data_IF_205151740272
#
_entry.id   IF_205151740272
#
_cell.length_a   1.000
_cell.length_b   1.000
_cell.length_c   1.000
_cell.angle_alpha   90.00
_cell.angle_beta   90.00
_cell.angle_gamma   90.00
#
_symmetry.space_group_name_H-M   'P 1'
#
loop_
_entity.id
_entity.type
_entity.pdbx_description
1 polymer ?
#
# COMPACT_ATOMS: atom_id res chain seq x y z
N UNK A 1 -27.30 3.00 38.77
CA UNK A 1 -27.78 1.91 38.44
C UNK A 1 -27.79 2.41 36.81
N UNK A 2 -28.15 3.34 36.56
CA UNK A 2 -27.88 3.64 35.09
C UNK A 2 -26.44 4.45 34.55
N UNK A 3 -26.16 4.81 35.38
CA UNK A 3 -24.40 5.61 35.45
C UNK A 3 -23.62 4.21 35.57
N UNK A 4 -23.82 2.99 35.68
CA UNK A 4 -23.17 1.89 35.66
C UNK A 4 -23.36 1.70 33.86
N UNK A 5 -24.54 1.81 33.23
CA UNK A 5 -24.17 1.34 31.82
C UNK A 5 -23.38 2.02 30.78
N UNK A 6 -23.11 3.81 31.61
CA UNK A 6 -22.49 4.57 30.65
C UNK A 6 -21.30 4.37 30.78
N UNK A 7 -20.68 4.03 32.01
CA UNK A 7 -19.43 3.31 32.12
C UNK A 7 -19.05 2.18 30.77
N UNK A 8 -19.95 1.56 30.73
CA UNK A 8 -19.77 0.04 30.00
C UNK A 8 -19.46 0.47 28.78
N UNK A 9 -20.56 1.47 28.31
CA UNK A 9 -20.26 2.27 27.04
C UNK A 9 -19.03 2.93 26.55
N UNK A 10 -18.21 3.39 27.79
CA UNK A 10 -17.38 4.45 27.58
C UNK A 10 -15.88 2.76 27.49
N UNK A 11 -15.75 2.54 28.16
CA UNK A 11 -15.04 0.81 27.83
C UNK A 11 -14.97 0.16 26.23
N UNK A 12 -16.69 0.17 25.94
CA UNK A 12 -16.32 -0.13 24.66
C UNK A 12 -15.54 0.47 23.64
N UNK A 13 -16.12 2.02 24.23
CA UNK A 13 -15.38 2.86 22.87
C UNK A 13 -13.78 2.56 22.70
N UNK A 14 -12.90 2.75 24.11
CA UNK A 14 -12.02 2.38 23.93
C UNK A 14 -11.48 1.51 23.37
N UNK A 15 -11.92 0.59 22.92
CA UNK A 15 -11.71 -0.25 21.81
C UNK A 15 -11.95 -0.26 20.68
N UNK A 16 -11.59 1.10 20.20
CA UNK A 16 -11.53 1.52 18.98
C UNK A 16 -10.04 1.50 18.82
N UNK A 17 -10.06 0.32 17.92
CA UNK A 17 -8.45 -0.19 17.82
C UNK A 17 -7.42 0.42 16.90
N UNK A 18 -6.80 0.06 17.12
CA UNK A 18 -4.94 0.63 16.47
C UNK A 18 -4.98 1.12 14.50
N UNK A 19 -4.41 2.33 14.05
CA UNK A 19 -4.90 2.68 12.92
C UNK A 19 -4.21 1.11 12.48
N UNK A 20 -4.85 1.29 11.21
CA UNK A 20 -4.38 -0.01 10.26
C UNK A 20 -3.51 0.96 9.47
N UNK A 21 -1.98 0.23 9.24
CA UNK A 21 -0.65 0.96 8.51
C UNK A 21 -1.50 0.96 7.19
N UNK A 22 -0.72 2.44 6.93
CA UNK A 22 -0.86 2.66 5.72
C UNK A 22 -0.17 2.96 4.69
N UNK A 23 -0.38 3.10 3.53
CA UNK A 23 0.88 2.60 2.51
C UNK A 23 1.87 3.96 2.81
N UNK A 24 1.64 5.26 3.12
CA UNK A 24 2.74 6.13 3.47
C UNK A 24 3.84 5.55 4.49
N UNK A 25 2.91 5.53 5.55
CA UNK A 25 3.68 4.62 6.96
C UNK A 25 4.49 3.81 6.57
N UNK A 26 4.46 2.63 5.68
CA UNK A 26 4.86 1.61 5.07
C UNK A 26 6.07 1.78 4.57
N UNK A 27 6.19 3.03 3.66
CA UNK A 27 6.92 3.52 2.48
C UNK A 27 8.15 3.89 3.86
N UNK A 28 7.54 4.86 4.71
CA UNK A 28 9.04 5.57 5.29
C UNK A 28 9.54 4.70 6.44
N UNK A 29 8.69 4.02 6.86
CA UNK A 29 9.43 2.60 7.41
C UNK A 29 10.10 1.47 7.15
N UNK A 30 9.92 1.99 5.45
CA UNK A 30 10.91 0.91 4.79
C UNK A 30 10.93 -0.92 5.07
N UNK A 31 8.99 -0.58 5.03
CA UNK A 31 8.44 -2.01 4.89
C UNK A 31 7.81 -2.42 3.69
N UNK A 32 8.12 -1.82 2.38
CA UNK A 32 7.42 -1.59 1.42
C UNK A 32 8.06 -0.96 0.10
N UNK A 33 8.41 -1.15 -0.99
CA UNK A 33 8.40 -0.54 -2.07
C UNK A 33 8.16 -0.28 -3.07
N UNK A 34 7.72 0.78 -4.12
CA UNK A 34 7.59 0.30 -5.52
C UNK A 34 8.49 0.03 -6.71
N UNK A 35 7.33 -1.01 -7.08
CA UNK A 35 8.46 -1.65 -8.42
C UNK A 35 7.85 -0.95 -9.90
N UNK A 36 8.73 -1.39 -10.79
CA UNK A 36 8.13 -1.28 -12.21
C UNK A 36 7.45 -1.74 -12.80
N UNK A 37 6.87 -2.47 -12.09
CA UNK A 37 5.37 -3.71 -12.57
C UNK A 37 4.26 -3.16 -12.08
N UNK A 38 4.15 -1.63 -11.54
CA UNK A 38 2.99 -0.47 -10.73
C UNK A 38 2.93 -1.19 -9.53
N UNK A 39 3.03 -2.05 -9.23
CA UNK A 39 2.97 -2.58 -8.06
C UNK A 39 3.90 -2.49 -6.77
N UNK A 40 3.46 -2.64 -5.57
CA UNK A 40 4.19 -2.34 -4.42
C UNK A 40 4.75 -3.46 -4.30
N UNK A 41 5.59 -4.31 -3.22
CA UNK A 41 6.11 -5.51 -3.34
C UNK A 41 6.91 -5.16 -1.32
N UNK A 42 7.09 -6.20 -0.73
CA UNK A 42 6.99 -6.02 0.42
C UNK A 42 8.41 -6.54 1.17
N UNK A 43 9.41 -5.28 1.75
CA UNK A 43 10.16 -5.93 1.98
C UNK A 43 10.69 -6.40 3.20
N UNK A 44 9.41 -6.09 4.47
CA UNK A 44 9.64 -7.17 5.16
C UNK A 44 8.38 -7.91 5.35
N UNK A 45 8.35 -9.16 5.82
CA UNK A 45 7.49 -10.25 5.43
C UNK A 45 6.70 -10.40 6.90
N UNK A 46 6.23 -9.72 7.71
CA UNK A 46 5.39 -9.59 8.82
C UNK A 46 4.07 -9.32 8.44
N UNK A 47 3.05 -10.06 8.82
CA UNK A 47 1.72 -9.88 8.56
C UNK A 47 0.95 -9.15 8.11
N UNK A 48 1.46 -7.86 8.89
CA UNK A 48 0.96 -6.59 8.61
C UNK A 48 1.23 -6.26 7.59
N UNK A 49 2.51 -5.99 7.03
CA UNK A 49 2.74 -5.54 5.65
C UNK A 49 1.98 -6.53 4.90
N UNK A 50 2.34 -7.43 4.58
CA UNK A 50 1.87 -8.39 3.94
C UNK A 50 0.22 -8.06 3.35
N UNK A 51 -0.72 -8.06 4.41
CA UNK A 51 -1.96 -7.86 4.38
C UNK A 51 -1.98 -6.07 3.74
N UNK A 52 -0.84 -5.18 3.92
CA UNK A 52 -1.23 -3.51 3.37
C UNK A 52 -0.70 -4.21 1.62
N UNK A 53 -0.02 -4.85 1.43
CA UNK A 53 0.71 -5.16 0.30
C UNK A 53 -0.90 -5.84 -0.65
N UNK A 54 -0.99 -6.85 -0.27
CA UNK A 54 -2.95 -7.27 -0.78
C UNK A 54 -3.54 -6.01 -1.11
N UNK A 55 -3.69 -5.64 -0.02
CA UNK A 55 -5.19 -4.21 -0.28
C UNK A 55 -4.67 -3.65 -1.04
N UNK A 56 -3.48 -2.65 -1.32
CA UNK A 56 -3.05 -1.97 -1.99
C UNK A 56 -3.19 -2.28 -3.88
N UNK A 57 -2.64 -3.36 -3.93
CA UNK A 57 -2.34 -4.18 -4.97
C UNK A 57 -4.07 -4.41 -5.73
N UNK A 58 -4.88 -4.87 -4.90
CA UNK A 58 -6.10 -5.36 -5.67
C UNK A 58 -6.86 -4.27 -5.35
N UNK A 59 -6.61 -3.07 -5.19
CA UNK A 59 -7.64 -2.11 -5.37
C UNK A 59 -6.46 -1.13 -6.77
N UNK A 60 -5.18 -1.23 -7.08
CA UNK A 60 -4.13 -0.97 -8.14
C UNK A 60 -5.36 -1.73 -9.40
N UNK A 61 -4.68 -3.07 -9.43
CA UNK A 61 -5.45 -3.84 -10.10
C UNK A 61 -6.73 -3.55 -10.62
N UNK A 62 -8.14 -3.14 -9.61
CA UNK A 62 -8.77 -2.67 -10.10
C UNK A 62 -8.57 -1.26 -11.36
N UNK A 63 -7.94 -0.35 -10.22
CA UNK A 63 -7.67 0.81 -11.17
C UNK A 63 -6.94 0.49 -12.68
N UNK A 64 -6.20 0.34 -12.65
CA UNK A 64 -5.40 -0.47 -13.91
C UNK A 64 -6.33 -1.38 -14.98
N UNK A 65 -7.01 -1.89 -14.44
CA UNK A 65 -8.29 -2.27 -15.77
C UNK A 65 -8.98 -1.44 -15.61
N UNK A 66 -9.63 -0.48 -15.11
CA UNK A 66 -10.91 0.63 -15.65
C UNK A 66 -10.10 1.40 -16.47
N UNK A 67 -8.60 1.89 -16.06
CA UNK A 67 -7.66 2.80 -17.58
C UNK A 67 -7.47 2.20 -18.72
N UNK A 68 -7.21 0.90 -18.38
CA UNK A 68 -6.64 -0.48 -19.74
C UNK A 68 -8.16 -0.19 -20.34
N UNK A 69 -9.22 -0.71 -20.09
CA UNK A 69 -10.91 -0.74 -20.10
C UNK A 69 -11.02 0.45 -21.32
N UNK A 70 -11.04 1.70 -20.65
CA UNK A 70 -10.93 2.75 -21.41
C UNK A 70 -10.13 3.48 -22.62
N UNK A 71 -9.15 2.89 -22.94
CA UNK A 71 -8.32 3.24 -23.10
C UNK A 71 -7.29 2.17 -24.61
N UNK A 72 -8.22 0.93 -24.28
CA UNK A 72 -7.59 0.48 -25.30
C UNK A 72 -6.41 -0.61 -24.78
N UNK A 73 -6.05 -0.54 -24.14
CA UNK A 73 -4.59 -1.48 -24.19
C UNK A 73 -4.71 -2.52 -23.27
N UNK A 74 -3.58 -3.03 -22.94
CA UNK A 74 -3.19 -4.12 -22.22
C UNK A 74 -3.24 -3.57 -20.50
N UNK A 75 -3.89 -4.28 -19.84
CA UNK A 75 -3.55 -3.68 -18.72
C UNK A 75 -1.95 -3.76 -17.88
N UNK A 76 -1.28 -5.00 -17.98
CA UNK A 76 0.18 -4.48 -17.78
C UNK A 76 0.70 -3.56 -18.33
N UNK A 77 0.24 -3.04 -19.45
CA UNK A 77 1.00 -1.69 -19.98
C UNK A 77 0.94 -0.98 -19.10
N UNK A 78 -0.75 -0.46 -18.92
CA UNK A 78 -1.09 0.28 -17.87
C UNK A 78 0.00 0.51 -17.03
N UNK A 79 -0.12 -0.85 -16.03
CA UNK A 79 0.62 -1.00 -14.83
C UNK A 79 2.07 -0.42 -14.99
N UNK A 80 2.64 -1.04 -16.31
CA UNK A 80 4.07 -0.71 -16.36
C UNK A 80 4.03 1.13 -16.58
N UNK A 81 3.02 1.55 -16.90
CA UNK A 81 3.82 2.82 -17.22
C UNK A 81 3.21 4.06 -15.82
N UNK A 82 2.22 3.11 -14.70
CA UNK A 82 2.09 3.69 -13.61
C UNK A 82 3.63 3.56 -12.60
N UNK A 83 3.85 2.19 -12.85
CA UNK A 83 5.22 1.82 -12.06
C UNK A 83 6.39 2.44 -12.50
N UNK A 84 6.33 3.01 -13.27
CA UNK A 84 7.76 3.93 -14.52
C UNK A 84 7.24 5.54 -12.94
N UNK A 85 6.06 5.71 -13.16
CA UNK A 85 6.07 6.93 -12.20
C UNK A 85 6.00 7.15 -10.97
N UNK A 86 5.75 6.01 -10.51
CA UNK A 86 6.02 5.88 -9.03
C UNK A 86 6.96 5.51 -8.51
N UNK A 87 7.87 4.67 -9.31
CA UNK A 87 8.96 4.77 -8.42
C UNK A 87 9.58 5.77 -8.77
N UNK A 88 9.93 6.75 -10.05
CA UNK A 88 10.30 8.40 -10.56
C UNK A 88 9.73 9.33 -8.81
N UNK A 89 8.83 9.20 -8.74
CA UNK A 89 8.05 10.05 -7.46
C UNK A 89 8.72 9.80 -6.06
N UNK A 90 8.97 8.33 -5.77
CA UNK A 90 9.53 7.99 -4.59
C UNK A 90 10.31 8.62 -3.99
N UNK A 91 10.20 8.80 -2.90
CA UNK A 91 10.70 10.35 -1.63
C UNK A 91 12.08 9.69 -1.17
N UNK A 92 12.83 10.84 -1.10
CA UNK A 92 14.39 10.54 -0.41
C UNK A 92 13.84 9.53 0.54
N UNK A 93 14.50 8.38 0.95
CA UNK A 93 15.04 7.38 2.07
C UNK A 93 14.10 6.14 1.50
N UNK A 94 13.07 6.06 0.86
CA UNK A 94 12.45 5.23 -0.05
C UNK A 94 13.00 4.42 -0.45
N UNK A 95 12.48 3.07 -0.59
CA UNK A 95 13.47 1.83 -1.45
C UNK A 95 12.05 1.75 -3.06
N UNK A 96 12.86 1.89 -3.56
CA UNK A 96 12.50 1.25 -5.12
C UNK A 96 12.85 0.14 -5.64
N UNK A 97 12.49 -0.86 -6.81
CA UNK A 97 13.18 -2.01 -6.94
C UNK A 97 13.52 -1.30 -8.91
N UNK A 98 14.90 -1.70 -9.01
CA UNK A 98 14.97 -1.18 -10.40
C UNK A 98 14.76 -2.38 -11.36
N UNK A 99 15.61 -2.05 -12.58
CA UNK A 99 15.52 -2.83 -13.51
C UNK A 99 16.15 -3.95 -13.12
N UNK A 100 17.03 -4.60 -12.36
CA UNK A 100 17.81 -5.33 -11.96
C UNK A 100 17.43 -6.19 -11.07
N UNK A 101 15.94 -5.78 -10.15
CA UNK A 101 14.70 -6.62 -9.39
C UNK A 101 15.84 -6.96 -8.00
N UNK A 102 16.58 -5.23 -7.82
CA UNK A 102 17.02 -5.31 -6.71
C UNK A 102 16.63 -4.20 -5.85
N UNK A 103 16.72 -4.13 -4.78
CA UNK A 103 16.12 -2.94 -4.01
C UNK A 103 16.91 -1.86 -3.69
N UNK A 104 17.09 -0.40 -4.49
CA UNK A 104 17.56 0.67 -3.90
C UNK A 104 16.90 2.02 -3.21
N UNK A 105 17.50 2.31 -2.55
CA UNK A 105 17.17 3.11 -1.39
C UNK A 105 17.47 4.39 -2.22
N UNK A 106 16.27 5.69 -1.96
CA UNK A 106 16.47 6.54 -3.11
C UNK A 106 16.50 7.61 -2.56
#
# INVERSE_FOLDING_TARGET
MKRTLALILLALGMHVQAATLTLNDAREQGRVGETLSGYIAPITHDAETLALVSRINAARTESYQKLADSNNLPVDEVAKMAGQKLVARAQPGEYVKGINGKWLKK
#
